data_IF_140407113168
#
_entry.id   IF_140407113168
#
_cell.length_a   1.000
_cell.length_b   1.000
_cell.length_c   1.000
_cell.angle_alpha   90.00
_cell.angle_beta   90.00
_cell.angle_gamma   90.00
#
_symmetry.space_group_name_H-M   'P 1'
#
loop_
_entity.id
_entity.type
_entity.pdbx_description
1 polymer ?
#
# COMPACT_ATOMS: atom_id res chain seq x y z
N UNK A 1 49.24 -16.37 -42.98
CA UNK A 1 48.50 -15.37 -42.86
C UNK A 1 47.20 -15.75 -42.28
N UNK A 2 46.81 -17.32 -42.74
CA UNK A 2 45.74 -18.25 -42.07
C UNK A 2 45.28 -17.86 -40.73
N UNK A 3 46.33 -17.97 -39.82
CA UNK A 3 46.53 -18.10 -38.60
C UNK A 3 45.88 -16.44 -37.88
N UNK A 4 46.42 -15.56 -38.35
CA UNK A 4 45.97 -13.96 -38.09
C UNK A 4 44.53 -13.79 -38.34
N UNK A 5 43.47 -14.19 -39.67
CA UNK A 5 42.18 -14.58 -39.91
C UNK A 5 41.56 -15.30 -39.02
N UNK A 6 41.96 -16.57 -38.38
CA UNK A 6 41.31 -17.27 -37.53
C UNK A 6 41.01 -16.42 -35.74
N UNK A 7 42.00 -15.86 -35.48
CA UNK A 7 42.18 -15.03 -34.41
C UNK A 7 41.35 -13.95 -34.57
N UNK A 8 40.96 -13.11 -35.73
CA UNK A 8 39.93 -12.25 -35.61
C UNK A 8 38.27 -12.38 -35.33
N UNK A 9 38.33 -13.67 -36.11
CA UNK A 9 37.17 -13.87 -36.38
C UNK A 9 36.24 -14.33 -34.71
N UNK A 10 37.37 -15.11 -34.33
CA UNK A 10 37.16 -15.76 -32.58
C UNK A 10 36.48 -14.34 -31.48
N UNK A 11 37.86 -13.02 -31.72
CA UNK A 11 37.30 -11.94 -30.76
C UNK A 11 36.06 -11.21 -31.45
N UNK A 12 36.13 -11.23 -33.07
CA UNK A 12 34.60 -10.56 -33.46
C UNK A 12 33.12 -11.36 -32.83
N UNK A 13 33.28 -12.71 -32.57
CA UNK A 13 31.96 -13.47 -32.36
C UNK A 13 31.99 -13.30 -30.53
N UNK A 14 32.80 -13.08 -29.91
CA UNK A 14 32.64 -12.77 -28.41
C UNK A 14 31.76 -11.18 -28.33
N UNK A 15 32.05 -10.41 -29.25
CA UNK A 15 31.27 -9.23 -29.07
C UNK A 15 30.37 -8.93 -29.25
N UNK A 16 29.26 -10.21 -29.97
CA UNK A 16 27.89 -10.03 -30.37
C UNK A 16 27.29 -11.45 -29.44
N UNK A 17 28.11 -11.70 -28.45
CA UNK A 17 27.47 -12.59 -26.97
C UNK A 17 26.88 -11.70 -26.38
N UNK A 18 25.77 -10.60 -27.02
CA UNK A 18 24.74 -9.45 -26.04
C UNK A 18 24.17 -10.81 -25.04
N UNK A 19 24.81 -10.47 -23.61
CA UNK A 19 24.08 -10.40 -22.48
C UNK A 19 23.12 -10.12 -22.30
N UNK A 20 22.06 -11.49 -22.57
CA UNK A 20 20.62 -12.62 -22.21
C UNK A 20 20.45 -11.79 -20.91
N UNK A 21 20.08 -10.79 -20.42
CA UNK A 21 19.43 -10.46 -19.32
C UNK A 21 18.59 -11.66 -19.08
N UNK A 22 18.57 -12.92 -18.11
CA UNK A 22 17.64 -13.93 -18.08
C UNK A 22 17.06 -12.91 -16.33
N UNK A 23 15.79 -12.94 -16.60
CA UNK A 23 15.02 -12.94 -15.21
C UNK A 23 15.79 -13.13 -13.72
N UNK A 24 16.05 -12.31 -13.00
CA UNK A 24 16.34 -13.18 -11.87
C UNK A 24 15.43 -14.51 -11.47
N UNK A 25 16.53 -15.57 -10.74
CA UNK A 25 15.97 -16.67 -10.03
C UNK A 25 14.88 -16.70 -8.99
N UNK A 26 14.48 -17.17 -8.28
CA UNK A 26 13.85 -17.18 -7.02
C UNK A 26 14.54 -16.60 -5.65
N UNK A 27 15.99 -17.25 -6.30
CA UNK A 27 16.53 -17.32 -4.41
C UNK A 27 17.52 -15.92 -5.01
N UNK A 28 17.75 -15.26 -6.35
CA UNK A 28 18.22 -14.02 -6.39
C UNK A 28 17.14 -13.22 -6.36
N UNK A 29 15.62 -12.87 -6.83
CA UNK A 29 15.04 -12.15 -5.78
C UNK A 29 14.42 -11.87 -4.16
N UNK A 30 15.00 -13.07 -3.74
CA UNK A 30 14.77 -13.14 -2.46
C UNK A 30 15.56 -12.51 -1.93
N UNK A 31 17.20 -12.64 -2.00
CA UNK A 31 18.38 -12.26 -1.58
C UNK A 31 18.14 -10.53 -2.18
N UNK A 32 17.92 -10.14 -3.13
CA UNK A 32 17.95 -8.78 -4.00
C UNK A 32 16.26 -8.46 -2.67
N UNK A 33 15.22 -9.02 -2.40
CA UNK A 33 14.26 -8.29 -1.53
C UNK A 33 14.56 -8.01 -0.36
N UNK A 34 15.29 -8.88 0.42
CA UNK A 34 16.01 -8.95 1.37
C UNK A 34 17.24 -7.90 2.13
N UNK A 35 17.83 -7.32 0.69
CA UNK A 35 18.73 -6.53 1.20
C UNK A 35 18.37 -5.17 0.99
N UNK A 36 16.79 -5.21 -0.22
CA UNK A 36 16.15 -3.85 0.22
C UNK A 36 15.54 -3.14 1.11
N UNK A 37 14.93 -4.53 2.21
CA UNK A 37 13.90 -4.06 2.94
C UNK A 37 15.36 -4.06 4.24
N UNK A 38 16.29 -4.68 4.67
CA UNK A 38 17.22 -3.98 5.49
C UNK A 38 18.33 -3.23 5.34
N UNK A 39 19.12 -2.85 4.31
CA UNK A 39 19.78 -2.03 3.89
C UNK A 39 19.44 -0.24 3.49
N UNK A 40 18.42 -0.34 2.73
CA UNK A 40 17.96 0.88 1.91
C UNK A 40 17.25 1.78 2.38
N UNK A 41 16.14 0.49 3.21
CA UNK A 41 15.02 1.75 3.87
C UNK A 41 14.80 1.29 5.86
N UNK A 42 14.82 2.78 6.08
CA UNK A 42 15.18 3.06 7.15
C UNK A 42 13.52 2.98 8.09
N UNK A 43 13.66 3.22 9.21
CA UNK A 43 12.80 2.80 10.34
C UNK A 43 12.40 1.76 10.81
N UNK A 44 13.48 0.65 10.45
CA UNK A 44 13.23 -0.98 10.64
C UNK A 44 12.39 -1.05 12.26
N UNK A 45 12.87 -0.21 13.29
CA UNK A 45 12.75 0.02 14.32
C UNK A 45 11.90 0.61 14.78
N UNK A 46 11.41 1.86 14.26
CA UNK A 46 10.24 2.36 14.62
C UNK A 46 8.83 1.84 15.01
N UNK A 47 8.48 2.02 15.98
CA UNK A 47 7.16 1.10 16.41
C UNK A 47 5.83 2.68 16.14
N UNK A 48 4.57 2.64 15.46
CA UNK A 48 3.83 3.07 15.15
C UNK A 48 3.27 3.46 16.86
N UNK A 49 3.33 4.73 17.11
CA UNK A 49 2.63 5.51 18.40
C UNK A 49 1.27 5.45 18.50
N UNK A 50 0.32 4.91 17.71
CA UNK A 50 -0.85 5.34 17.78
C UNK A 50 -1.99 4.39 17.80
N UNK A 51 -2.85 3.96 18.27
CA UNK A 51 -3.79 2.99 18.53
C UNK A 51 -4.13 2.16 17.37
N UNK A 52 -4.13 1.16 16.84
CA UNK A 52 -4.69 0.42 15.97
C UNK A 52 -6.01 -0.22 16.06
N UNK A 53 -6.81 1.32 15.91
CA UNK A 53 -8.53 1.37 15.66
C UNK A 53 -9.01 1.35 14.43
N UNK A 54 -10.49 1.75 14.41
CA UNK A 54 -11.16 2.25 13.17
C UNK A 54 -11.12 3.56 12.89
N UNK A 55 -10.81 4.33 13.54
CA UNK A 55 -11.14 6.02 13.62
C UNK A 55 -9.64 6.51 13.07
N UNK A 56 -8.48 5.94 13.37
CA UNK A 56 -7.05 6.00 13.36
C UNK A 56 -6.82 5.53 11.83
N UNK A 57 -7.70 4.04 11.42
CA UNK A 57 -7.35 3.34 10.09
C UNK A 57 -8.55 4.41 8.97
N UNK A 58 -9.33 5.12 9.86
CA UNK A 58 -9.94 5.75 8.77
C UNK A 58 -9.45 7.09 8.01
N UNK A 59 -9.09 7.72 9.20
CA UNK A 59 -8.36 8.73 8.78
C UNK A 59 -7.03 9.28 7.91
N UNK A 60 -6.43 7.59 8.45
CA UNK A 60 -5.79 7.64 7.13
C UNK A 60 -6.09 7.10 6.05
N UNK A 61 -7.11 5.90 5.64
CA UNK A 61 -7.98 6.01 4.70
C UNK A 61 -8.04 7.26 4.38
N UNK A 62 -7.96 8.19 4.42
CA UNK A 62 -8.60 9.95 3.48
C UNK A 62 -7.49 10.40 3.22
N UNK A 63 -6.47 10.24 3.99
CA UNK A 63 -5.69 10.73 3.44
C UNK A 63 -4.84 9.86 2.24
N UNK A 64 -5.19 8.71 2.29
CA UNK A 64 -4.68 7.99 1.19
C UNK A 64 -5.50 8.24 -0.07
N UNK A 65 -7.07 8.47 0.08
CA UNK A 65 -7.73 8.71 -1.01
C UNK A 65 -7.50 10.18 -1.42
N UNK A 66 -6.86 11.44 -0.91
CA UNK A 66 -6.00 12.86 -1.35
C UNK A 66 -4.60 12.44 -1.92
N UNK A 67 -4.11 11.60 -1.70
CA UNK A 67 -2.57 11.22 -2.23
C UNK A 67 -2.14 10.38 -2.75
N UNK A 68 -2.83 8.97 -2.41
CA UNK A 68 -2.23 7.74 -3.04
C UNK A 68 -2.51 7.06 -3.81
N UNK A 69 -4.28 7.34 -3.98
CA UNK A 69 -4.78 6.20 -4.43
C UNK A 69 -4.55 6.87 -6.49
N UNK A 70 -4.38 7.72 -6.55
CA UNK A 70 -3.99 8.09 -7.88
C UNK A 70 -3.26 7.02 -8.90
N UNK A 71 -2.20 6.33 -7.59
CA UNK A 71 -1.14 5.76 -8.29
C UNK A 71 -1.49 4.13 -7.72
N UNK A 72 -1.84 4.03 -6.74
CA UNK A 72 -1.94 2.33 -5.76
C UNK A 72 -3.32 2.12 -6.20
N UNK A 73 -4.70 2.89 -6.46
CA UNK A 73 -6.11 2.44 -6.76
C UNK A 73 -6.18 2.65 -5.13
N UNK A 74 -7.61 3.09 -4.84
CA UNK A 74 -8.61 2.96 -3.67
C UNK A 74 -8.41 1.60 -2.82
N UNK A 75 -8.00 0.56 -3.13
CA UNK A 75 -8.04 -0.70 -2.87
C UNK A 75 -6.31 -1.31 -2.24
N UNK A 76 -5.17 -0.47 -2.74
CA UNK A 76 -4.12 -0.53 -2.99
C UNK A 76 -3.39 -1.07 -3.75
N UNK A 77 -4.18 -1.95 -4.41
CA UNK A 77 -4.12 -3.21 -5.63
C UNK A 77 -4.14 -2.92 -7.16
N UNK A 78 -3.63 -1.18 -6.96
CA UNK A 78 -3.45 -0.32 -8.62
C UNK A 78 -5.09 -0.89 -9.45
N UNK A 79 -6.03 -1.19 -8.85
CA UNK A 79 -7.37 -1.13 -9.52
C UNK A 79 -7.94 -0.34 -9.97
N UNK A 80 -8.05 0.02 -11.24
CA UNK A 80 -8.68 1.23 -12.07
C UNK A 80 -7.53 1.83 -12.29
N UNK A 81 -6.00 1.87 -12.40
CA UNK A 81 -5.26 2.51 -12.50
C UNK A 81 -4.24 1.77 -13.65
N UNK A 82 -4.67 2.42 -14.86
CA UNK A 82 -3.84 1.56 -16.09
C UNK A 82 -2.65 1.91 -16.60
N UNK A 83 -2.32 2.91 -15.59
CA UNK A 83 -0.73 3.13 -16.46
C UNK A 83 0.25 2.60 -15.32
N UNK A 84 -0.50 1.96 -13.73
CA UNK A 84 0.32 1.50 -12.60
C UNK A 84 1.68 0.49 -13.17
N UNK A 85 0.89 -0.75 -13.68
CA UNK A 85 1.19 -1.83 -14.15
C UNK A 85 2.61 -1.22 -15.70
N UNK A 86 2.35 -0.27 -16.35
CA UNK A 86 3.45 -0.01 -17.22
C UNK A 86 4.65 0.85 -17.06
N UNK A 87 4.57 1.50 -15.52
CA UNK A 87 5.71 2.08 -14.76
C UNK A 87 6.94 1.15 -14.70
N UNK A 88 8.32 1.63 -14.88
CA UNK A 88 9.51 0.98 -14.62
C UNK A 88 10.12 1.48 -13.30
N UNK A 89 10.32 1.23 -12.48
CA UNK A 89 9.23 -0.26 -12.09
C UNK A 89 7.86 -0.22 -11.88
N UNK A 90 6.84 -1.41 -11.76
CA UNK A 90 5.68 -1.05 -11.66
C UNK A 90 4.92 -0.55 -10.39
N UNK A 91 4.45 0.10 -10.37
CA UNK A 91 3.85 0.57 -9.05
C UNK A 91 3.37 -1.15 -8.43
N UNK A 92 3.82 -0.73 -7.07
CA UNK A 92 3.92 -1.70 -6.10
C UNK A 92 1.96 -2.05 -5.43
N UNK A 93 1.60 -3.36 -5.53
CA UNK A 93 0.33 -3.42 -4.68
C UNK A 93 0.69 -3.39 -3.18
N UNK A 94 -0.01 -2.85 -2.42
CA UNK A 94 -0.03 -2.98 -1.20
C UNK A 94 -0.63 -4.04 -0.37
N UNK A 95 -1.07 -4.49 -0.66
CA UNK A 95 -1.94 -6.13 -0.20
C UNK A 95 -0.99 -7.16 -0.55
N UNK A 96 0.28 -6.52 -1.25
CA UNK A 96 1.07 -8.01 -1.77
C UNK A 96 1.76 -8.18 -0.13
N UNK A 97 2.07 -9.72 -0.16
CA UNK A 97 3.03 -10.26 1.12
C UNK A 97 4.35 -9.37 0.65
N UNK A 98 4.76 -8.93 -0.55
CA UNK A 98 6.26 -8.54 0.10
C UNK A 98 6.44 -6.87 0.52
N UNK A 99 5.08 -6.23 0.22
CA UNK A 99 4.71 -4.77 0.97
C UNK A 99 4.63 -4.66 2.55
N UNK A 100 3.25 -5.96 2.70
CA UNK A 100 2.93 -6.31 3.87
C UNK A 100 3.81 -6.72 4.90
N UNK A 101 5.22 -7.59 4.61
CA UNK A 101 6.31 -7.48 5.33
C UNK A 101 7.12 -6.45 5.82
N UNK A 102 7.32 -5.65 5.24
CA UNK A 102 7.90 -4.09 5.67
C UNK A 102 7.43 -3.97 7.27
N UNK A 103 7.66 -3.20 8.14
CA UNK A 103 7.30 -3.13 9.42
C UNK A 103 6.59 -1.52 9.57
N UNK A 104 5.98 -0.82 10.34
CA UNK A 104 5.48 -0.15 10.38
C UNK A 104 6.13 1.28 10.12
N UNK A 105 7.30 1.12 10.73
CA UNK A 105 8.37 2.43 10.77
C UNK A 105 9.05 2.34 9.11
N UNK A 106 9.45 1.16 8.59
CA UNK A 106 9.75 1.21 6.97
C UNK A 106 8.66 1.82 5.79
N UNK A 107 7.29 1.16 6.24
CA UNK A 107 6.34 2.18 5.61
C UNK A 107 6.18 3.52 5.91
N UNK A 108 6.38 3.70 7.25
CA UNK A 108 6.27 5.29 7.25
C UNK A 108 7.14 6.16 6.94
N UNK A 109 8.94 5.28 6.66
CA UNK A 109 10.08 5.89 6.35
C UNK A 109 9.41 5.93 4.28
N UNK A 110 9.12 4.98 3.74
CA UNK A 110 8.69 4.97 2.35
C UNK A 110 7.93 6.01 1.83
N UNK A 111 6.89 6.18 3.24
CA UNK A 111 5.84 7.18 2.47
C UNK A 111 6.28 8.70 2.80
N UNK A 112 7.81 8.95 4.02
CA UNK A 112 7.84 10.21 4.40
C UNK A 112 9.09 10.32 2.91
N UNK A 113 9.90 9.53 2.54
CA UNK A 113 11.05 10.08 1.69
C UNK A 113 10.84 9.49 0.41
N UNK A 114 9.71 8.87 -0.06
CA UNK A 114 9.68 8.15 -1.23
C UNK A 114 10.43 7.36 -2.03
N UNK A 115 10.64 6.59 -2.62
CA UNK A 115 11.23 5.82 -3.94
C UNK A 115 11.62 6.63 -4.56
N UNK A 116 13.09 7.27 -4.70
CA UNK A 116 13.12 7.82 -6.57
C UNK A 116 13.31 7.43 -7.36
N UNK A 117 13.96 5.77 -7.96
CA UNK A 117 13.82 5.38 -8.80
C UNK A 117 12.53 4.53 -9.47
N UNK A 118 11.51 4.48 -8.43
CA UNK A 118 9.73 4.34 -9.28
C UNK A 118 8.97 5.68 -9.00
N UNK A 119 9.24 6.62 -9.04
CA UNK A 119 8.79 8.17 -9.12
C UNK A 119 7.68 7.98 -7.71
N UNK A 120 7.81 7.15 -6.95
CA UNK A 120 7.06 7.47 -5.84
C UNK A 120 7.51 9.19 -5.14
N UNK A 121 6.79 9.88 -4.84
CA UNK A 121 7.23 10.92 -4.02
C UNK A 121 7.49 10.61 -2.25
N UNK A 122 8.36 11.74 -2.06
CA UNK A 122 8.02 11.66 -0.71
C UNK A 122 7.08 12.88 -0.25
N UNK A 123 6.27 12.55 1.12
CA UNK A 123 5.62 13.17 1.46
C UNK A 123 5.58 14.02 2.86
N UNK A 124 7.07 14.15 3.13
CA UNK A 124 7.91 14.38 4.92
C UNK A 124 7.40 16.24 4.87
N UNK A 125 7.23 16.75 3.56
CA UNK A 125 7.00 18.59 3.52
C UNK A 125 5.46 18.79 3.22
N UNK A 126 4.66 17.76 3.28
CA UNK A 126 3.25 17.85 3.11
C UNK A 126 2.38 17.15 3.98
N UNK A 127 2.76 15.93 4.53
CA UNK A 127 2.06 15.46 5.65
C UNK A 127 2.42 15.41 7.04
N UNK A 128 1.86 15.91 8.08
CA UNK A 128 2.78 15.31 9.30
C UNK A 128 3.15 13.89 9.32
N UNK A 129 4.11 14.00 10.87
CA UNK A 129 4.28 12.65 10.98
C UNK A 129 2.93 11.63 11.53
N UNK A 130 2.41 12.16 12.29
CA UNK A 130 0.91 11.68 12.45
C UNK A 130 -0.27 11.19 11.43
N UNK A 131 -0.45 11.90 10.66
CA UNK A 131 -0.47 11.72 9.04
C UNK A 131 -0.53 10.35 8.82
N UNK A 132 1.01 10.22 8.61
CA UNK A 132 1.77 9.49 7.81
C UNK A 132 1.71 8.48 8.75
N UNK A 133 1.70 7.62 10.17
CA UNK A 133 1.42 7.26 10.79
C UNK A 133 0.05 6.29 10.90
N UNK A 134 -1.06 7.32 10.85
CA UNK A 134 -2.53 6.67 10.30
C UNK A 134 -2.75 5.91 8.64
N UNK A 135 -1.80 6.35 7.91
CA UNK A 135 -1.56 6.10 6.57
C UNK A 135 -1.09 4.44 6.52
N UNK A 136 -0.25 4.26 7.55
CA UNK A 136 0.12 3.30 7.72
C UNK A 136 -0.74 2.20 8.42
N UNK A 137 -1.42 2.41 9.23
CA UNK A 137 -2.82 1.94 9.48
C UNK A 137 -3.80 1.18 9.05
N UNK A 138 -4.39 2.42 8.07
CA UNK A 138 -5.13 2.36 6.96
C UNK A 138 -4.24 0.94 5.65
N UNK A 139 -3.00 1.33 5.26
CA UNK A 139 -2.09 -0.02 4.74
C UNK A 139 -2.35 -1.40 5.03
N UNK A 140 -2.29 -1.17 6.52
CA UNK A 140 -2.50 -2.83 7.07
C UNK A 140 -3.90 -3.70 7.18
N UNK A 141 -4.84 -2.67 6.76
CA UNK A 141 -6.18 -3.18 6.98
C UNK A 141 -6.92 -3.15 5.86
N UNK A 142 -5.83 -2.63 4.47
CA UNK A 142 -6.15 -2.80 3.32
C UNK A 142 -6.61 -4.27 2.98
N UNK A 143 -8.06 -4.67 1.84
CA UNK A 143 -8.60 -5.78 1.48
C UNK A 143 -7.29 -6.84 1.29
N UNK A 144 -7.49 -7.67 1.28
CA UNK A 144 -6.71 -8.82 0.74
C UNK A 144 -6.60 -9.02 -0.62
N UNK A 145 -5.44 -9.24 -1.27
CA UNK A 145 -5.09 -9.47 -2.25
C UNK A 145 -6.26 -10.10 -3.36
N UNK A 146 -7.09 -9.53 -4.67
CA UNK A 146 -8.05 -10.08 -5.24
C UNK A 146 -9.25 -9.99 -4.63
N UNK A 147 -9.06 -9.54 -3.37
CA UNK A 147 -10.50 -8.88 -2.81
C UNK A 147 -11.03 -7.53 -3.17
N UNK A 148 -12.08 -7.06 -3.52
CA UNK A 148 -12.94 -5.42 -3.09
C UNK A 148 -13.74 -5.14 -2.51
N UNK A 149 -13.38 -3.91 -2.11
CA UNK A 149 -14.33 -3.74 -0.96
C UNK A 149 -13.57 -2.65 0.27
N UNK A 150 -14.12 -2.03 1.06
CA UNK A 150 -13.81 -1.41 2.22
C UNK A 150 -12.97 -2.01 2.92
N UNK A 151 -11.97 -1.92 3.86
CA UNK A 151 -11.43 -2.69 4.66
C UNK A 151 -12.40 -3.23 5.99
N UNK A 152 -12.29 -4.51 6.68
CA UNK A 152 -13.04 -5.44 7.43
C UNK A 152 -13.28 -4.57 8.66
N UNK A 153 -12.15 -3.63 9.15
CA UNK A 153 -12.04 -2.98 10.12
C UNK A 153 -13.32 -1.90 10.35
N UNK A 154 -13.85 -1.38 8.92
CA UNK A 154 -15.04 -0.33 9.19
C UNK A 154 -16.47 -1.42 8.99
N UNK A 155 -16.12 -2.48 8.47
CA UNK A 155 -17.68 -3.22 8.44
C UNK A 155 -18.41 -3.28 10.11
N UNK A 156 -17.56 -3.49 10.71
CA UNK A 156 -17.68 -3.35 12.03
C UNK A 156 -18.12 -2.24 12.84
N UNK A 157 -17.70 -1.17 12.29
CA UNK A 157 -18.70 0.24 13.14
C UNK A 157 -19.56 0.41 12.16
N UNK A 158 -19.95 0.07 10.79
CA UNK A 158 -21.26 0.38 10.16
C UNK A 158 -22.49 -0.72 10.84
N UNK A 159 -21.99 -1.84 11.30
CA UNK A 159 -22.82 -2.57 11.75
C UNK A 159 -23.15 -2.44 13.55
N UNK A 160 -22.54 -1.66 14.33
CA UNK A 160 -22.47 -0.80 15.20
C UNK A 160 -23.56 0.13 15.14
N UNK A 161 -23.16 0.85 14.20
CA UNK A 161 -23.99 2.15 13.76
C UNK A 161 -25.90 1.73 13.65
N UNK A 162 -25.85 1.46 12.56
CA UNK A 162 -27.16 0.32 12.12
C UNK A 162 -27.64 -0.29 13.76
N UNK A 163 -27.17 -1.27 14.74
CA UNK A 163 -27.77 -1.15 15.75
C UNK A 163 -28.24 -0.19 16.71
N UNK A 164 -27.40 0.71 16.42
CA UNK A 164 -27.68 1.88 17.76
C UNK A 164 -29.24 2.69 16.61
N UNK A 165 -29.25 2.95 15.83
CA UNK A 165 -30.56 3.37 14.84
C UNK A 165 -31.23 2.77 15.09
N UNK A 166 -31.45 1.67 15.01
CA UNK A 166 -32.65 0.62 15.81
C UNK A 166 -33.04 0.64 16.94
N UNK A 167 -31.84 1.10 17.62
CA UNK A 167 -32.35 0.92 19.01
C UNK A 167 -33.09 2.20 19.39
N UNK A 168 -32.31 3.63 19.12
CA UNK A 168 -33.17 4.69 18.84
C UNK A 168 -34.60 4.98 18.25
N UNK A 169 -34.63 4.32 17.31
CA UNK A 169 -35.80 4.54 16.47
C UNK A 169 -36.95 3.44 17.40
N UNK A 170 -36.61 2.62 18.46
CA UNK A 170 -37.56 1.88 18.69
C UNK A 170 -37.91 2.48 19.71
N UNK A 171 -36.98 3.34 21.08
CA UNK A 171 -37.31 3.95 22.16
C UNK A 171 -38.55 5.57 21.53
N UNK A 172 -38.38 6.01 20.52
CA UNK A 172 -39.30 7.33 20.16
C UNK A 172 -40.56 6.71 19.92
N UNK A 173 -40.46 5.30 19.25
CA UNK A 173 -41.72 4.78 18.79
C UNK A 173 -42.71 4.57 20.38
N UNK A 174 -41.74 4.16 21.49
CA UNK A 174 -42.81 4.33 22.98
C UNK A 174 -42.99 5.72 23.43
N UNK A 175 -42.42 6.47 23.27
CA UNK A 175 -42.73 7.96 24.01
C UNK A 175 -43.88 8.16 23.70
N UNK A 176 -44.45 8.20 22.66
CA UNK A 176 -45.89 8.76 21.88
C UNK A 176 -47.14 8.09 22.38
N UNK A 177 -47.33 9.02 23.54
CA UNK A 177 -48.72 8.25 23.91
C UNK A 177 -49.76 9.58 23.65
N UNK A 178 -50.54 9.53 23.08
CA UNK A 178 -51.65 10.16 22.47
C UNK A 178 -52.68 11.07 23.50
N UNK A 179 -52.36 12.49 23.65
CA UNK A 179 -52.71 12.84 24.56
C UNK A 179 -54.38 13.12 23.75
N UNK A 180 -55.15 13.03 24.55
CA UNK A 180 -56.31 13.09 24.45
C UNK A 180 -57.00 14.19 25.44
N UNK A 181 -57.12 15.37 24.26
CA UNK A 181 -57.53 16.56 24.78
C UNK A 181 -59.37 16.10 24.69
N UNK A 182 -60.58 16.00 25.63
CA UNK A 182 -61.71 16.08 26.50
C UNK A 182 -62.35 17.57 26.26
N UNK A 183 -63.09 18.02 25.23
CA UNK A 183 -63.63 19.00 25.30
C UNK A 183 -64.85 18.94 26.17
#
# INVERSE_FOLDING_TARGET
MKILLTAGALTVALLFSGCKVSKPGNLENKVMTGIKHDMTIGGKNDKNPLQDNADNAKDGGEHFQHHCQICHGLDGQNTGVPFAQKMSPPVADLSSKDVQEYTDGQLKWIIQNGIGPSGMPGWKDILTDEEMWKMVLYIRHLPARGSLGAPDIFKEEAEQHEEMEHQHGADEKKGAQPHTHKH
#
